data_IF_944466228898
#
_entry.id   IF_944466228898
#
_cell.length_a   1.000
_cell.length_b   1.000
_cell.length_c   1.000
_cell.angle_alpha   90.00
_cell.angle_beta   90.00
_cell.angle_gamma   90.00
#
_symmetry.space_group_name_H-M   'P 1'
#
loop_
_entity.id
_entity.type
_entity.pdbx_description
1 polymer ?
#
# COMPACT_ATOMS: atom_id res chain seq x y z
N UNK A 1 -4.65 6.29 15.33
CA UNK A 1 -3.48 7.57 15.69
C UNK A 1 -2.39 7.30 15.87
N UNK A 2 -1.68 8.18 15.06
CA UNK A 2 0.01 8.44 15.93
C UNK A 2 0.50 9.62 17.01
N UNK A 3 1.19 8.83 17.49
CA UNK A 3 1.14 9.71 19.07
C UNK A 3 2.67 9.89 19.06
N UNK A 4 3.70 10.64 19.24
CA UNK A 4 5.20 11.37 19.04
C UNK A 4 5.93 10.48 20.08
N UNK A 5 6.93 9.64 19.76
CA UNK A 5 7.83 8.52 20.65
C UNK A 5 8.90 9.44 20.02
N UNK A 6 10.05 8.65 21.18
CA UNK A 6 11.50 9.20 21.21
C UNK A 6 12.27 8.60 19.84
N UNK A 7 12.10 7.47 19.44
CA UNK A 7 12.63 6.52 18.22
C UNK A 7 12.24 5.33 18.96
N UNK A 8 12.78 4.50 17.41
CA UNK A 8 13.00 3.33 17.36
C UNK A 8 14.75 2.07 17.78
N UNK A 9 14.09 1.24 18.34
CA UNK A 9 15.56 0.89 18.40
C UNK A 9 15.44 -0.66 17.52
N UNK A 10 14.44 -0.72 16.52
CA UNK A 10 14.54 -1.92 15.77
C UNK A 10 15.79 -1.82 14.76
N UNK A 11 16.54 -2.40 14.57
CA UNK A 11 17.34 -3.00 14.28
C UNK A 11 17.63 -2.45 12.81
N UNK A 12 15.94 -3.61 11.81
CA UNK A 12 15.41 -3.35 10.56
C UNK A 12 15.00 -2.14 10.23
N UNK A 13 14.42 -1.44 11.00
CA UNK A 13 13.97 -0.09 10.47
C UNK A 13 15.65 0.89 10.55
N UNK A 14 16.03 0.79 12.03
CA UNK A 14 17.52 2.06 11.96
C UNK A 14 18.33 1.44 10.52
N UNK A 15 18.26 0.50 9.74
CA UNK A 15 18.81 0.17 8.32
C UNK A 15 18.41 0.42 7.25
N UNK A 16 16.71 0.72 6.89
CA UNK A 16 15.79 0.76 6.02
C UNK A 16 15.86 2.29 6.25
N UNK A 17 15.56 3.02 7.09
CA UNK A 17 15.21 4.54 6.99
C UNK A 17 16.39 5.50 6.18
N UNK A 18 17.46 4.96 5.99
CA UNK A 18 18.06 6.02 4.89
C UNK A 18 18.47 5.14 3.65
N UNK A 19 17.63 3.71 3.40
CA UNK A 19 17.41 3.46 2.15
C UNK A 19 16.32 4.32 1.64
N UNK A 20 15.23 4.19 2.53
CA UNK A 20 13.66 4.48 1.88
C UNK A 20 13.58 6.00 2.10
N UNK A 21 14.54 6.81 2.85
CA UNK A 21 14.04 8.21 2.82
C UNK A 21 15.15 8.46 1.43
N UNK A 22 15.84 7.79 0.93
CA UNK A 22 16.80 8.68 -0.20
C UNK A 22 15.96 8.20 -1.70
N UNK A 23 15.32 6.62 -1.61
CA UNK A 23 14.16 6.55 -2.48
C UNK A 23 13.04 7.26 -2.77
N UNK A 24 12.57 8.13 -1.42
CA UNK A 24 11.82 9.03 -1.57
C UNK A 24 12.32 10.38 -2.09
N UNK A 25 13.44 10.82 -1.81
CA UNK A 25 14.41 12.01 -2.59
C UNK A 25 13.83 11.55 -4.04
N UNK A 26 14.51 10.59 -4.44
CA UNK A 26 15.00 10.01 -5.94
C UNK A 26 13.65 10.52 -6.88
N UNK A 27 12.11 9.88 -5.58
CA UNK A 27 11.16 10.00 -6.69
C UNK A 27 10.33 11.64 -6.39
N UNK A 28 10.57 12.22 -5.50
CA UNK A 28 10.21 13.53 -5.29
C UNK A 28 11.06 14.56 -5.90
N UNK A 29 12.48 14.36 -6.55
CA UNK A 29 12.92 15.31 -7.74
C UNK A 29 12.73 14.71 -8.87
N UNK A 30 12.38 13.32 -9.36
CA UNK A 30 11.81 13.36 -10.59
C UNK A 30 10.15 13.76 -10.55
N UNK A 31 9.64 13.70 -9.60
CA UNK A 31 8.27 14.24 -9.81
C UNK A 31 7.97 15.80 -9.84
N UNK A 32 8.99 16.44 -9.74
CA UNK A 32 9.02 17.60 -9.66
C UNK A 32 9.61 18.46 -10.71
N UNK A 33 10.63 17.68 -11.60
CA UNK A 33 10.89 17.71 -13.00
C UNK A 33 10.24 17.68 -13.65
N UNK A 34 9.02 16.55 -13.72
CA UNK A 34 8.52 16.18 -14.75
C UNK A 34 7.43 17.47 -14.02
N UNK A 35 6.60 17.74 -13.26
CA UNK A 35 5.50 18.87 -12.70
C UNK A 35 6.52 20.07 -13.50
N UNK A 36 8.09 19.97 -13.31
CA UNK A 36 8.16 21.66 -14.33
C UNK A 36 8.54 21.32 -15.94
N UNK A 37 8.01 20.03 -16.31
CA UNK A 37 7.72 19.94 -17.75
C UNK A 37 8.76 20.11 -18.61
N UNK A 38 10.22 19.03 -17.68
CA UNK A 38 11.17 18.60 -18.78
C UNK A 38 11.21 17.14 -18.94
N UNK A 39 11.41 16.94 -20.19
CA UNK A 39 11.59 15.74 -20.76
C UNK A 39 11.98 14.50 -19.84
N UNK A 40 10.33 13.50 -20.10
CA UNK A 40 10.62 12.27 -19.50
C UNK A 40 9.85 11.43 -19.97
N UNK A 41 11.02 10.22 -19.93
CA UNK A 41 10.58 8.57 -20.32
C UNK A 41 9.19 8.37 -19.68
N UNK A 42 8.57 7.92 -20.73
CA UNK A 42 7.38 6.74 -20.28
C UNK A 42 7.21 5.82 -21.37
N UNK A 43 7.47 4.86 -20.61
CA UNK A 43 7.58 3.08 -21.38
C UNK A 43 5.62 2.73 -21.10
N UNK A 44 5.49 1.55 -21.75
CA UNK A 44 4.30 0.98 -21.40
C UNK A 44 4.96 -0.86 -21.15
N UNK A 45 4.37 -1.31 -19.99
CA UNK A 45 4.99 -2.70 -20.36
C UNK A 45 3.88 -3.71 -21.05
N UNK A 46 4.31 -4.88 -20.90
CA UNK A 46 2.93 -6.09 -21.60
C UNK A 46 1.62 -5.73 -21.58
N UNK A 47 1.70 -5.24 -19.91
CA UNK A 47 0.19 -5.57 -19.88
C UNK A 47 -0.42 -3.75 -19.75
N UNK A 48 0.53 -2.94 -20.73
CA UNK A 48 -0.06 -1.84 -21.03
C UNK A 48 -0.09 -0.53 -19.70
N UNK A 49 0.52 -1.17 -19.02
CA UNK A 49 0.64 0.12 -17.96
C UNK A 49 2.09 0.72 -18.27
N UNK A 50 1.46 2.06 -17.41
CA UNK A 50 3.13 2.75 -17.55
C UNK A 50 3.88 2.46 -16.88
N UNK A 51 5.22 2.43 -17.33
CA UNK A 51 6.03 2.83 -16.49
C UNK A 51 7.65 3.90 -16.38
N UNK A 52 7.94 4.59 -16.13
CA UNK A 52 8.37 5.91 -15.81
C UNK A 52 10.02 5.60 -15.52
N UNK A 53 11.20 6.68 -16.04
CA UNK A 53 12.38 6.75 -15.40
C UNK A 53 12.14 6.50 -14.00
N UNK A 54 11.30 7.25 -13.20
CA UNK A 54 10.94 7.41 -11.64
C UNK A 54 11.15 5.84 -11.01
N UNK A 55 10.55 5.09 -12.08
CA UNK A 55 9.98 3.37 -11.03
C UNK A 55 11.26 2.83 -11.09
N UNK A 56 12.45 3.10 -12.57
CA UNK A 56 13.31 2.39 -12.86
C UNK A 56 14.50 3.04 -11.99
N UNK A 57 14.86 4.37 -11.60
CA UNK A 57 15.82 4.71 -10.68
C UNK A 57 15.63 4.47 -9.29
N UNK A 58 14.16 4.34 -8.55
CA UNK A 58 13.76 3.76 -7.49
C UNK A 58 13.70 2.71 -7.02
N UNK A 59 13.80 1.76 -8.35
CA UNK A 59 14.17 0.22 -8.32
C UNK A 59 15.56 0.12 -7.96
N UNK A 60 16.13 0.77 -8.71
CA UNK A 60 17.55 -0.04 -9.19
C UNK A 60 18.68 0.76 -7.62
N UNK A 61 17.98 1.86 -6.97
CA UNK A 61 18.78 2.51 -5.83
C UNK A 61 18.03 1.54 -4.47
N UNK A 62 16.34 1.02 -4.58
CA UNK A 62 16.67 0.17 -3.27
C UNK A 62 17.42 -1.04 -3.72
N UNK A 63 16.88 -1.67 -5.00
CA UNK A 63 17.83 -2.87 -5.17
C UNK A 63 18.91 -2.86 -5.07
N UNK A 64 19.75 -2.31 -4.77
CA UNK A 64 21.47 -2.03 -4.84
C UNK A 64 21.83 -1.79 -3.05
N UNK A 65 20.84 -1.07 -2.61
CA UNK A 65 20.83 -0.71 -1.32
C UNK A 65 20.75 -1.57 -0.75
N UNK A 66 19.39 -2.58 -0.61
CA UNK A 66 18.81 -3.52 0.16
C UNK A 66 19.57 -4.75 0.06
N UNK A 67 20.44 -4.70 -0.74
CA UNK A 67 21.48 -6.04 -0.93
C UNK A 67 22.76 -5.84 -0.26
N UNK A 68 23.14 -4.81 0.14
CA UNK A 68 24.08 -4.65 1.50
C UNK A 68 23.88 -4.39 2.91
N UNK A 69 22.41 -4.86 3.43
CA UNK A 69 21.66 -5.11 4.39
C UNK A 69 21.22 -6.32 4.32
N UNK A 70 20.74 -7.23 3.01
CA UNK A 70 20.14 -8.42 3.76
C UNK A 70 20.76 -8.73 2.57
N UNK A 71 20.40 -10.47 2.44
CA UNK A 71 20.86 -11.39 1.87
C UNK A 71 19.73 -12.45 0.87
N UNK A 72 18.72 -11.75 1.28
CA UNK A 72 17.32 -12.54 0.99
C UNK A 72 17.01 -12.26 -0.68
N UNK A 73 16.46 -12.75 -1.13
CA UNK A 73 16.08 -12.32 -2.53
C UNK A 73 15.09 -11.24 -2.48
N UNK A 74 14.71 -10.48 -3.68
CA UNK A 74 14.18 -9.26 -4.00
C UNK A 74 13.10 -10.27 -5.34
N UNK A 75 11.53 -9.86 -5.04
CA UNK A 75 10.73 -9.65 -6.25
C UNK A 75 10.63 -8.30 -6.18
N UNK A 76 11.12 -7.47 -7.13
CA UNK A 76 10.35 -6.12 -7.41
C UNK A 76 9.43 -6.28 -8.86
N UNK A 77 8.81 -5.43 -8.66
CA UNK A 77 7.69 -4.58 -9.71
C UNK A 77 8.15 -5.01 -11.24
N UNK A 78 9.33 -4.13 -11.03
CA UNK A 78 10.40 -3.88 -12.39
C UNK A 78 11.47 -5.37 -12.91
N UNK A 79 11.49 -5.76 -11.77
CA UNK A 79 12.74 -7.08 -12.17
C UNK A 79 12.27 -8.06 -13.23
N UNK A 80 12.67 -8.63 -13.70
CA UNK A 80 12.45 -9.82 -14.48
C UNK A 80 11.96 -11.39 -13.49
N UNK A 81 10.78 -12.37 -14.03
CA UNK A 81 9.97 -13.11 -13.26
C UNK A 81 11.28 -13.84 -13.25
N UNK A 82 11.64 -14.52 -11.50
CA UNK A 82 12.31 -14.87 -11.23
C UNK A 82 12.14 -16.38 -10.67
N UNK A 83 12.44 -17.54 -10.64
CA UNK A 83 11.22 -18.47 -9.93
C UNK A 83 10.98 -18.79 -8.62
N UNK A 84 10.80 -17.74 -8.35
CA UNK A 84 10.04 -17.31 -6.72
C UNK A 84 9.18 -18.10 -5.77
N UNK A 85 8.38 -18.59 -6.20
CA UNK A 85 8.00 -20.14 -5.80
C UNK A 85 8.81 -21.13 -4.69
N UNK A 86 10.20 -21.03 -4.73
CA UNK A 86 11.51 -21.73 -3.79
C UNK A 86 11.55 -21.08 -2.48
N UNK A 87 11.11 -19.71 -2.68
CA UNK A 87 11.42 -18.82 -2.15
C UNK A 87 10.64 -18.48 -0.72
N UNK A 88 11.14 -19.11 0.66
CA UNK A 88 10.33 -18.96 1.77
C UNK A 88 10.70 -17.80 2.59
N UNK A 89 11.36 -17.11 2.46
CA UNK A 89 11.68 -15.47 2.77
C UNK A 89 12.07 -14.73 2.31
N UNK A 90 11.69 -13.39 1.27
CA UNK A 90 11.97 -13.17 0.70
C UNK A 90 11.40 -11.30 0.48
N UNK A 91 12.23 -9.88 0.25
CA UNK A 91 11.71 -9.15 0.19
C UNK A 91 10.65 -9.06 -1.34
N UNK A 92 9.57 -8.06 -1.39
CA UNK A 92 8.69 -8.15 -2.45
C UNK A 92 8.44 -6.04 -2.28
N UNK A 93 8.56 -5.77 -3.56
CA UNK A 93 8.75 -4.63 -4.08
C UNK A 93 8.23 -3.62 -5.07
N UNK A 94 7.43 -2.89 -4.50
CA UNK A 94 6.88 -1.97 -5.56
C UNK A 94 7.59 -0.54 -5.28
N UNK A 95 8.53 -0.17 -6.16
CA UNK A 95 9.38 0.90 -6.04
C UNK A 95 8.79 2.53 -6.40
N UNK A 96 7.86 2.32 -7.45
CA UNK A 96 6.38 3.46 -7.39
C UNK A 96 5.39 2.77 -7.84
N UNK A 97 4.19 3.05 -6.63
CA UNK A 97 3.03 2.49 -6.22
C UNK A 97 2.31 3.21 -7.21
N UNK A 98 1.63 3.92 -8.11
CA UNK A 98 0.75 4.64 -8.33
C UNK A 98 1.54 5.58 -9.54
N UNK A 99 2.20 5.16 -10.81
CA UNK A 99 2.58 5.59 -11.49
C UNK A 99 1.82 6.53 -12.46
N UNK A 100 0.52 6.20 -12.55
CA UNK A 100 -0.53 7.00 -12.93
C UNK A 100 -1.18 8.07 -12.55
N UNK A 101 -0.85 8.27 -11.24
CA UNK A 101 -1.32 9.23 -10.25
C UNK A 101 -0.08 9.94 -10.24
N UNK A 102 1.35 9.93 -10.78
CA UNK A 102 2.06 10.26 -10.88
C UNK A 102 2.34 11.13 -12.16
N UNK A 103 1.76 10.34 -13.06
CA UNK A 103 2.24 11.56 -14.58
C UNK A 103 0.90 11.78 -14.96
N UNK A 104 -0.48 11.65 -13.64
CA UNK A 104 -1.30 12.83 -13.75
C UNK A 104 -1.05 14.11 -12.94
N UNK A 105 0.22 14.08 -12.55
CA UNK A 105 0.79 15.14 -11.41
C UNK A 105 -0.31 15.21 -10.06
N UNK A 106 -0.32 13.94 -9.48
CA UNK A 106 -0.90 13.68 -7.96
C UNK A 106 -0.23 13.35 -7.62
N UNK A 107 0.36 13.93 -6.01
CA UNK A 107 1.03 13.11 -5.39
C UNK A 107 1.32 12.08 -4.47
N UNK A 108 0.10 11.47 -5.02
CA UNK A 108 -0.62 10.17 -3.93
C UNK A 108 0.12 8.87 -4.67
N UNK A 109 1.39 8.81 -4.53
CA UNK A 109 1.89 7.72 -5.21
C UNK A 109 3.37 7.35 -4.14
N UNK A 110 3.57 5.89 -3.61
CA UNK A 110 4.01 5.22 -2.42
C UNK A 110 5.00 4.76 -3.29
N UNK A 111 5.83 3.65 -2.47
CA UNK A 111 7.33 3.24 -2.15
C UNK A 111 6.41 1.85 -1.53
N UNK A 112 6.07 0.63 -1.91
CA UNK A 112 5.50 -0.18 -1.19
C UNK A 112 7.09 -1.34 -1.05
N UNK A 113 7.66 -1.52 0.08
CA UNK A 113 8.49 -3.07 0.54
C UNK A 113 8.01 -3.71 1.40
N UNK A 114 8.11 -4.76 1.62
CA UNK A 114 7.58 -5.88 2.57
C UNK A 114 8.35 -7.20 2.20
N UNK A 115 8.60 -7.44 3.56
CA UNK A 115 9.51 -8.84 4.06
C UNK A 115 8.21 -10.12 4.09
N UNK A 116 8.49 -10.64 2.84
CA UNK A 116 6.94 -12.08 3.24
C UNK A 116 8.00 -13.59 3.74
N UNK A 117 7.62 -14.17 5.15
CA UNK A 117 8.10 -15.29 5.33
C UNK A 117 6.86 -16.32 4.70
N UNK A 118 7.24 -17.43 4.68
CA UNK A 118 6.28 -18.61 3.92
C UNK A 118 5.19 -17.93 2.87
N UNK A 119 3.95 -17.51 3.74
CA UNK A 119 2.53 -16.87 2.79
C UNK A 119 2.69 -16.01 3.23
N UNK A 120 3.13 -15.41 4.20
CA UNK A 120 2.29 -14.02 5.02
C UNK A 120 3.98 -12.42 5.06
N UNK A 121 3.22 -11.48 5.05
CA UNK A 121 4.06 -10.43 4.88
C UNK A 121 3.81 -10.16 6.82
N UNK A 122 5.31 -10.46 7.61
CA UNK A 122 5.91 -10.51 8.50
C UNK A 122 6.68 -8.82 8.89
N UNK A 123 6.92 -8.25 8.06
CA UNK A 123 7.86 -6.71 7.87
C UNK A 123 7.18 -5.91 6.83
N UNK A 124 6.86 -4.76 7.11
CA UNK A 124 6.16 -3.94 5.85
C UNK A 124 7.35 -1.88 6.19
N UNK A 125 7.05 -1.60 5.20
CA UNK A 125 7.23 -0.39 5.06
C UNK A 125 6.61 0.19 3.63
N UNK A 126 5.78 1.41 4.05
CA UNK A 126 4.97 2.15 3.05
C UNK A 126 5.75 3.68 3.43
N UNK A 127 6.08 4.18 2.22
CA UNK A 127 6.71 5.57 2.23
C UNK A 127 5.49 6.08 1.08
N UNK A 128 5.23 8.07 1.77
CA UNK A 128 4.71 8.85 0.82
C UNK A 128 5.79 9.68 0.39
N UNK A 129 6.34 9.41 -0.56
CA UNK A 129 7.48 10.49 -1.24
C UNK A 129 7.40 11.85 -0.49
N UNK A 130 5.91 12.55 -1.56
CA UNK A 130 5.55 13.72 -1.74
C UNK A 130 5.36 14.53 -0.41
N UNK A 131 4.72 13.64 1.17
CA UNK A 131 4.61 14.36 2.24
C UNK A 131 5.34 14.11 3.33
N UNK A 132 6.65 13.31 2.24
CA UNK A 132 7.74 13.19 3.82
C UNK A 132 7.53 12.44 4.98
N UNK A 133 6.58 11.18 4.55
CA UNK A 133 6.55 10.31 5.51
C UNK A 133 6.54 9.23 5.28
N UNK A 134 7.56 7.70 6.22
CA UNK A 134 7.82 6.85 6.10
C UNK A 134 6.86 5.85 7.05
N UNK A 135 6.11 5.28 6.75
CA UNK A 135 5.90 3.71 7.43
C UNK A 135 6.25 2.61 7.66
N UNK A 136 6.37 2.19 8.94
CA UNK A 136 7.23 0.73 9.07
C UNK A 136 6.03 -0.23 10.40
N UNK A 137 5.88 -1.09 9.76
CA UNK A 137 5.27 -2.30 10.47
C UNK A 137 6.29 -3.42 10.95
N UNK A 138 6.86 -3.42 11.88
CA UNK A 138 7.77 -4.43 12.29
C UNK A 138 7.57 -5.81 12.63
N UNK A 139 8.06 -6.99 12.92
CA UNK A 139 7.99 -8.11 12.90
C UNK A 139 6.58 -8.15 14.03
N UNK A 140 7.50 -7.35 15.45
CA UNK A 140 6.85 -7.29 16.87
C UNK A 140 6.79 -6.06 16.87
N UNK A 141 5.23 -5.79 17.59
CA UNK A 141 5.12 -4.29 18.18
C UNK A 141 4.12 -3.51 17.25
N UNK A 142 3.70 -2.37 17.55
CA UNK A 142 2.89 -1.17 16.75
C UNK A 142 3.58 -0.67 15.42
N UNK A 143 2.87 -0.63 14.57
CA UNK A 143 3.22 0.65 13.57
C UNK A 143 3.73 1.74 13.81
N UNK A 144 5.19 1.93 13.23
CA UNK A 144 5.44 3.53 13.23
C UNK A 144 5.62 4.30 12.52
N UNK A 145 5.30 5.97 12.50
CA UNK A 145 5.50 6.19 11.40
C UNK A 145 7.01 7.67 11.83
N UNK A 146 7.65 7.40 10.89
CA UNK A 146 8.39 8.86 10.75
C UNK A 146 8.36 9.86 9.81
N UNK A 147 8.33 11.35 10.21
CA UNK A 147 8.44 12.22 9.49
C UNK A 147 10.25 12.73 9.23
N UNK A 148 10.04 12.89 7.71
CA UNK A 148 11.56 12.67 7.25
C UNK A 148 11.89 14.24 7.38
N UNK A 149 11.50 15.19 7.09
CA UNK A 149 11.47 16.44 7.69
C UNK A 149 11.92 17.01 8.69
N UNK A 150 11.53 16.52 9.99
CA UNK A 150 11.69 16.96 11.34
C UNK A 150 12.23 15.96 11.91
N UNK A 151 12.75 14.22 11.06
CA UNK A 151 13.32 13.45 11.91
C UNK A 151 12.10 13.04 13.22
N UNK A 152 10.91 13.31 13.62
CA UNK A 152 9.95 12.95 14.62
C UNK A 152 9.14 11.79 14.19
N UNK A 153 9.70 10.76 15.03
CA UNK A 153 9.11 9.75 14.80
C UNK A 153 7.60 9.53 15.92
N UNK A 154 7.25 8.60 15.03
CA UNK A 154 5.46 8.17 15.97
C UNK A 154 4.60 6.68 16.80
N UNK A 155 4.37 6.40 16.92
CA UNK A 155 4.24 4.94 17.41
C UNK A 155 2.19 4.86 17.13
N UNK A 156 1.41 3.71 16.59
CA UNK A 156 0.66 4.01 16.57
C UNK A 156 -0.16 3.65 17.55
N UNK A 157 -1.15 4.56 18.12
CA UNK A 157 -1.90 3.86 19.23
C UNK A 157 -3.52 3.77 18.72
N UNK A 158 -4.23 3.19 19.03
CA UNK A 158 -5.69 2.97 18.55
C UNK A 158 -6.73 4.18 19.12
N UNK A 159 -7.38 4.54 18.10
CA UNK A 159 -8.50 5.25 18.59
C UNK A 159 -9.65 4.87 18.39
N UNK A 160 -10.64 4.58 19.84
CA UNK A 160 -11.85 4.02 19.60
C UNK A 160 -12.60 5.44 19.98
N UNK A 161 -12.62 6.21 19.28
CA UNK A 161 -13.72 7.40 19.48
C UNK A 161 -14.37 7.31 18.03
N UNK A 162 -15.48 7.58 18.40
CA UNK A 162 -16.88 7.36 17.05
C UNK A 162 -16.83 8.36 16.13
N UNK A 163 -16.18 7.81 14.70
CA UNK A 163 -16.22 8.58 13.86
C UNK A 163 -17.31 8.36 12.55
N UNK A 164 -17.71 9.11 11.56
CA UNK A 164 -18.24 8.79 10.69
C UNK A 164 -17.45 8.08 9.87
N UNK A 165 -18.01 6.75 9.18
CA UNK A 165 -17.55 5.67 8.81
C UNK A 165 -17.12 6.78 7.07
N UNK A 166 -15.87 6.37 6.85
CA UNK A 166 -15.12 6.93 5.40
C UNK A 166 -14.63 5.91 4.52
N UNK A 167 -15.24 5.75 3.21
CA UNK A 167 -14.74 4.93 2.11
C UNK A 167 -13.68 5.19 1.28
N UNK A 168 -12.72 4.56 1.03
CA UNK A 168 -11.64 4.97 0.72
C UNK A 168 -11.81 4.30 -0.85
N UNK A 169 -11.91 5.64 -2.34
CA UNK A 169 -12.00 4.79 -3.30
C UNK A 169 -10.47 5.13 -4.37
N UNK A 170 -10.05 4.11 -5.31
CA UNK A 170 -9.63 5.14 -5.93
C UNK A 170 -9.97 5.91 -7.13
N UNK A 171 -9.15 7.14 -8.01
CA UNK A 171 -8.97 8.01 -8.47
C UNK A 171 -10.46 7.30 -9.73
N UNK A 172 -9.95 5.85 -10.36
CA UNK A 172 -11.22 5.20 -11.65
C UNK A 172 -12.32 5.10 -11.09
N UNK A 173 -12.34 4.92 -9.72
CA UNK A 173 -13.48 4.07 -9.41
C UNK A 173 -15.07 4.68 -10.15
N UNK A 174 -15.17 5.58 -9.98
CA UNK A 174 -16.05 6.58 -10.74
C UNK A 174 -16.38 6.37 -11.95
N UNK A 175 -15.92 5.55 -12.46
CA UNK A 175 -16.01 4.95 -13.77
C UNK A 175 -16.33 3.50 -14.17
N UNK A 176 -16.83 3.27 -13.08
CA UNK A 176 -16.83 1.88 -12.77
C UNK A 176 -18.16 1.06 -12.24
N UNK A 177 -19.40 0.80 -12.73
CA UNK A 177 -20.50 0.61 -11.88
C UNK A 177 -20.48 -0.50 -11.01
N UNK A 178 -19.52 -1.31 -10.88
CA UNK A 178 -19.00 -2.25 -9.08
C UNK A 178 -19.04 -1.37 -8.28
N UNK A 179 -18.47 0.10 -8.06
CA UNK A 179 -18.74 0.52 -7.16
C UNK A 179 -19.98 1.29 -6.54
N UNK A 180 -20.76 1.98 -7.77
CA UNK A 180 -21.54 2.40 -7.75
C UNK A 180 -22.64 1.75 -7.25
N UNK A 181 -22.78 0.63 -7.12
CA UNK A 181 -23.63 -0.65 -6.88
C UNK A 181 -23.29 -0.73 -5.45
N UNK A 182 -22.06 -1.43 -5.02
CA UNK A 182 -21.31 -1.21 -3.38
C UNK A 182 -21.80 -0.48 -2.38
N UNK A 183 -21.65 1.22 -2.96
CA UNK A 183 -21.62 2.05 -2.23
C UNK A 183 -23.38 2.32 -1.81
N UNK A 184 -24.55 1.99 -2.94
CA UNK A 184 -25.37 1.93 -2.61
C UNK A 184 -26.04 0.89 -1.93
N UNK A 185 -25.60 -0.40 -1.91
CA UNK A 185 -26.19 -1.21 -0.79
C UNK A 185 -25.35 -0.96 0.59
N UNK A 186 -24.31 -0.37 0.89
CA UNK A 186 -23.52 0.23 1.33
C UNK A 186 -24.52 0.73 2.22
N UNK A 187 -24.81 2.10 1.67
CA UNK A 187 -25.81 2.68 1.98
C UNK A 187 -27.10 2.69 2.61
N UNK A 188 -27.62 1.51 2.49
CA UNK A 188 -28.99 0.70 3.00
C UNK A 188 -28.40 0.32 4.55
N UNK A 189 -27.23 0.37 5.22
CA UNK A 189 -26.71 -0.01 6.05
C UNK A 189 -26.16 0.81 7.08
N UNK A 190 -25.31 1.89 6.59
CA UNK A 190 -24.60 2.92 7.31
C UNK A 190 -24.77 4.17 6.40
N UNK A 191 -24.35 5.37 7.67
CA UNK A 191 -23.70 7.03 6.68
C UNK A 191 -22.47 6.89 6.80
N UNK A 192 -22.50 6.96 5.68
CA UNK A 192 -20.45 7.23 5.09
C UNK A 192 -20.27 8.40 4.41
N UNK A 193 -19.06 8.66 4.37
CA UNK A 193 -18.22 9.63 3.48
C UNK A 193 -17.42 8.79 2.55
N UNK A 194 -16.87 9.55 1.60
CA UNK A 194 -16.01 9.12 0.42
C UNK A 194 -14.68 9.65 -0.13
N UNK A 195 -13.83 9.39 0.44
CA UNK A 195 -12.70 9.67 0.00
C UNK A 195 -11.66 8.96 -1.46
N UNK A 196 -10.89 9.87 -2.16
CA UNK A 196 -10.48 9.34 -3.45
C UNK A 196 -9.08 9.56 -3.26
N UNK A 197 -8.18 8.54 -2.94
CA UNK A 197 -7.21 8.54 -3.32
C UNK A 197 -6.35 7.72 -4.28
N UNK A 198 -5.12 7.74 -4.94
CA UNK A 198 -4.36 6.64 -5.88
C UNK A 198 -3.32 5.62 -5.18
N UNK A 199 -2.74 4.99 -5.27
CA UNK A 199 -2.21 3.56 -5.14
C UNK A 199 -2.14 3.24 -3.34
N UNK A 200 -1.24 2.60 -2.69
CA UNK A 200 -1.13 1.73 -1.41
C UNK A 200 -1.39 3.38 -0.57
N UNK A 201 -1.28 4.43 -0.71
CA UNK A 201 -1.58 5.72 -0.46
C UNK A 201 -2.96 5.55 0.29
N UNK A 202 -3.91 5.03 -0.29
CA UNK A 202 -5.04 4.46 1.40
C UNK A 202 -5.13 3.65 1.94
N UNK A 203 -3.67 2.99 1.95
CA UNK A 203 -3.73 2.08 3.29
C UNK A 203 -2.99 3.04 4.75
N UNK A 204 -2.33 4.00 3.92
CA UNK A 204 -1.61 5.09 4.77
C UNK A 204 -2.90 5.97 5.30
N UNK A 205 -3.92 6.19 4.47
CA UNK A 205 -4.79 6.81 5.31
C UNK A 205 -5.96 5.78 6.56
N UNK A 206 -6.05 4.63 6.07
CA UNK A 206 -6.25 4.03 6.75
C UNK A 206 -5.81 3.98 8.35
N UNK A 207 -4.64 3.75 8.07
CA UNK A 207 -3.63 4.33 9.54
C UNK A 207 -3.68 5.40 10.21
N UNK A 208 -3.94 6.27 9.72
CA UNK A 208 -4.23 7.87 9.58
C UNK A 208 -5.60 8.18 10.02
N UNK A 209 -6.62 7.28 9.94
CA UNK A 209 -8.17 7.01 10.91
C UNK A 209 -8.92 8.14 9.70
N UNK A 210 -8.20 8.33 8.74
CA UNK A 210 -8.67 9.13 7.86
C UNK A 210 -9.92 7.97 6.85
N UNK A 211 -9.99 7.00 6.75
CA UNK A 211 -10.56 5.82 6.05
C UNK A 211 -10.72 4.18 6.94
N UNK A 212 -11.73 3.64 6.80
CA UNK A 212 -12.22 2.57 7.39
C UNK A 212 -12.42 1.31 6.65
N UNK A 213 -12.99 1.55 5.37
CA UNK A 213 -13.31 0.80 4.38
C UNK A 213 -12.72 0.62 2.92
N UNK A 214 -12.13 0.03 2.63
CA UNK A 214 -11.29 0.20 1.16
C UNK A 214 -11.45 -1.01 0.40
N UNK A 215 -12.83 -0.70 -0.84
CA UNK A 215 -13.10 -1.64 -1.51
C UNK A 215 -11.99 -1.64 -2.46
N UNK A 216 -11.64 -2.65 -3.14
CA UNK A 216 -11.13 -2.69 -4.73
C UNK A 216 -11.63 -3.94 -5.44
N UNK A 217 -12.08 -3.58 -6.96
CA UNK A 217 -13.30 -4.64 -7.79
C UNK A 217 -12.42 -5.05 -8.80
N UNK A 218 -10.80 -4.43 -8.64
CA UNK A 218 -9.42 -4.64 -10.04
C UNK A 218 -8.62 -5.68 -9.36
N UNK A 219 -7.96 -5.89 -10.28
CA UNK A 219 -7.04 -6.78 -10.06
C UNK A 219 -5.95 -5.78 -9.90
N UNK A 220 -5.02 -6.34 -8.64
CA UNK A 220 -3.50 -5.74 -8.59
C UNK A 220 -2.71 -6.87 -8.40
N UNK A 221 -1.59 -6.36 -8.02
CA UNK A 221 -0.49 -7.47 -8.16
C UNK A 221 -0.27 -7.82 -6.66
N UNK A 222 0.82 -8.28 -6.02
CA UNK A 222 0.80 -8.90 -4.69
C UNK A 222 2.02 -7.70 -3.97
N UNK A 223 2.66 -7.09 -4.85
CA UNK A 223 3.44 -5.70 -4.48
C UNK A 223 2.34 -4.54 -3.63
N UNK A 224 1.26 -4.07 -4.59
CA UNK A 224 0.19 -3.46 -4.39
C UNK A 224 -0.94 -3.87 -2.57
N UNK A 225 -0.61 -4.39 -2.37
CA UNK A 225 -1.56 -5.27 -1.16
C UNK A 225 -0.67 -5.56 0.13
N UNK A 226 0.34 -6.02 -0.51
CA UNK A 226 1.21 -7.12 0.71
C UNK A 226 1.75 -6.03 2.06
N UNK A 227 2.41 -4.86 1.75
CA UNK A 227 3.06 -4.03 2.49
C UNK A 227 1.41 -3.44 3.26
N UNK A 228 0.57 -2.82 2.82
CA UNK A 228 -0.96 -2.64 3.34
C UNK A 228 -1.49 -3.20 4.20
N UNK A 229 -1.42 -4.75 3.56
CA UNK A 229 -2.63 -5.95 4.55
C UNK A 229 -1.30 -5.93 5.90
N UNK A 230 -0.32 -6.03 5.55
CA UNK A 230 0.39 -6.10 7.38
C UNK A 230 0.35 -5.03 7.78
N UNK A 231 -0.02 -3.72 7.69
CA UNK A 231 0.19 -2.84 8.59
C UNK A 231 -1.58 -2.80 9.24
N UNK A 232 -2.37 -3.33 8.21
CA UNK A 232 -4.18 -3.12 8.29
C UNK A 232 -4.33 -4.49 9.46
N UNK A 233 -3.75 -5.47 9.56
CA UNK A 233 -3.64 -6.59 9.88
C UNK A 233 -3.19 -6.33 12.02
N UNK A 234 -1.78 -5.90 11.82
CA UNK A 234 -1.45 -5.37 12.89
C UNK A 234 -2.22 -4.21 13.84
N UNK A 235 -3.07 -3.47 13.41
CA UNK A 235 -4.12 -2.24 13.96
C UNK A 235 -4.89 -3.40 14.36
N UNK A 236 -5.42 -4.50 14.36
CA UNK A 236 -6.87 -5.06 14.35
C UNK A 236 -7.72 -4.95 13.27
N UNK A 237 -7.43 -4.68 11.84
CA UNK A 237 -8.13 -4.39 10.65
C UNK A 237 -8.12 -5.70 9.82
N UNK A 238 -7.72 -5.95 8.66
CA UNK A 238 -7.46 -6.65 7.69
C UNK A 238 -7.88 -6.56 6.64
N UNK A 239 -7.59 -7.43 5.55
CA UNK A 239 -7.73 -7.48 3.97
C UNK A 239 -8.08 -8.86 3.54
N UNK A 240 -9.06 -9.06 2.52
CA UNK A 240 -9.67 -10.03 2.45
C UNK A 240 -10.20 -10.20 0.67
N UNK A 241 -10.41 -11.22 0.13
CA UNK A 241 -11.17 -11.69 -0.88
C UNK A 241 -12.38 -11.64 -1.16
N UNK A 242 -13.56 -11.13 -2.23
CA UNK A 242 -14.76 -11.09 -1.87
C UNK A 242 -15.49 -12.74 -1.42
N UNK A 243 -14.86 -13.31 -1.06
CA UNK A 243 -14.90 -15.10 -0.16
C UNK A 243 -15.10 -14.66 1.26
N UNK A 244 -14.48 -13.75 1.93
CA UNK A 244 -14.37 -13.26 3.40
C UNK A 244 -12.60 -13.80 3.83
N UNK A 245 -11.80 -14.37 2.90
CA UNK A 245 -10.52 -15.05 2.82
C UNK A 245 -9.72 -13.70 3.00
N UNK A 246 -8.67 -14.21 3.90
CA UNK A 246 -7.26 -13.63 3.48
C UNK A 246 -6.54 -13.71 2.64
N UNK A 247 -5.61 -12.85 2.13
CA UNK A 247 -4.76 -12.73 0.72
C UNK A 247 -3.43 -12.89 1.39
N UNK A 248 -3.25 -14.21 0.89
CA UNK A 248 -1.47 -15.15 0.80
C UNK A 248 -0.82 -14.45 -0.21
N UNK A 249 0.30 -14.55 -0.30
CA UNK A 249 1.71 -14.45 -0.92
C UNK A 249 2.50 -15.46 -1.45
N UNK A 250 3.04 -15.42 -2.56
CA UNK A 250 3.69 -16.03 -3.04
C UNK A 250 3.26 -17.56 -3.43
N UNK A 251 2.03 -17.81 -3.25
CA UNK A 251 1.23 -19.30 -3.14
C UNK A 251 0.49 -19.47 -4.90
N UNK A 252 0.75 -18.73 -5.29
CA UNK A 252 -0.07 -18.58 -6.79
C UNK A 252 1.10 -18.77 -8.06
N UNK A 253 0.81 -19.09 -9.18
CA UNK A 253 2.03 -18.96 -10.50
C UNK A 253 1.53 -17.56 -10.91
N UNK A 254 0.39 -16.84 -10.90
CA UNK A 254 0.69 -15.63 -10.83
C UNK A 254 0.49 -14.41 -9.94
N UNK A 255 1.12 -12.95 -10.22
CA UNK A 255 1.37 -12.04 -8.93
C UNK A 255 -0.02 -11.86 -8.86
N UNK A 256 -0.80 -11.47 -9.87
CA UNK A 256 -2.34 -10.91 -10.08
C UNK A 256 -2.97 -11.00 -8.60
N UNK A 257 -3.76 -10.36 -7.80
CA UNK A 257 -4.14 -10.71 -6.64
C UNK A 257 -6.04 -10.46 -7.21
N UNK A 258 -6.92 -11.30 -6.88
CA UNK A 258 -8.53 -10.82 -7.82
C UNK A 258 -8.70 -9.57 -6.55
N UNK A 259 -9.94 -9.20 -6.54
CA UNK A 259 -10.58 -8.07 -6.22
C UNK A 259 -10.50 -7.98 -4.70
N UNK A 260 -10.35 -7.07 -3.26
CA UNK A 260 -10.12 -7.02 -1.99
C UNK A 260 -11.25 -6.13 -1.38
N UNK A 261 -11.38 -6.33 -0.26
CA UNK A 261 -11.86 -5.20 0.80
C UNK A 261 -10.90 -5.07 1.84
N UNK A 262 -9.85 -4.25 2.36
CA UNK A 262 -9.78 -3.88 3.14
C UNK A 262 -10.26 -3.32 4.27
N UNK A 263 -10.24 -3.34 5.39
CA UNK A 263 -11.25 -3.03 6.55
C UNK A 263 -10.52 -2.61 8.11
N UNK A 264 -10.57 -1.47 8.96
CA UNK A 264 -9.89 -1.30 10.05
C UNK A 264 -9.94 -2.16 11.33
N UNK A 265 -11.28 -2.29 11.36
CA UNK A 265 -11.54 -3.20 12.57
C UNK A 265 -12.84 -4.28 12.17
N UNK A 266 -13.08 -5.02 12.97
CA UNK A 266 -14.04 -6.50 12.82
C UNK A 266 -14.96 -6.00 12.09
N UNK A 267 -16.13 -4.68 12.69
CA UNK A 267 -17.28 -4.07 12.92
C UNK A 267 -17.17 -3.47 11.48
N UNK A 268 -16.16 -2.87 11.14
CA UNK A 268 -15.83 -2.63 9.17
C UNK A 268 -16.27 -3.60 8.64
N UNK A 269 -15.24 -4.82 8.70
CA UNK A 269 -15.18 -6.29 8.14
C UNK A 269 -17.01 -6.48 7.98
N UNK A 270 -17.12 -6.95 9.03
CA UNK A 270 -19.31 -7.08 8.99
C UNK A 270 -19.70 -6.31 8.21
N UNK A 271 -19.88 -5.10 7.92
CA UNK A 271 -20.06 -4.07 7.01
C UNK A 271 -20.46 -4.34 5.93
N UNK A 272 -18.52 -3.90 5.67
CA UNK A 272 -18.44 -4.33 4.07
C UNK A 272 -18.43 -5.37 3.24
N UNK A 273 -18.72 -6.71 4.33
CA UNK A 273 -19.08 -8.07 3.42
C UNK A 273 -20.65 -8.45 3.77
N UNK A 274 -21.22 -7.79 4.47
CA UNK A 274 -22.71 -7.18 4.59
C UNK A 274 -23.55 -6.45 2.93
N UNK A 275 -22.58 -5.55 2.40
CA UNK A 275 -22.85 -4.50 1.24
C UNK A 275 -22.84 -5.32 0.18
N UNK A 276 -21.33 -5.96 0.26
CA UNK A 276 -20.66 -7.11 -0.83
C UNK A 276 -21.93 -7.88 -1.08
N UNK A 277 -22.33 -8.99 -0.03
CA UNK A 277 -23.31 -9.59 -0.07
C UNK A 277 -24.63 -9.35 -0.96
N UNK A 278 -25.38 -8.44 -0.15
CA UNK A 278 -26.81 -7.31 -0.63
C UNK A 278 -26.15 -7.35 -2.51
N UNK A 279 -25.12 -6.28 -2.71
CA UNK A 279 -24.86 -6.57 -4.37
C UNK A 279 -24.90 -7.86 -5.04
N UNK A 280 -24.02 -8.91 -4.21
CA UNK A 280 -24.11 -10.23 -5.23
C UNK A 280 -25.46 -10.67 -5.16
N UNK A 281 -26.89 -10.65 -4.41
CA UNK A 281 -27.75 -11.42 -4.63
C UNK A 281 -28.45 -10.87 -5.93
N UNK A 282 -28.10 -9.14 -6.28
CA UNK A 282 -28.53 -8.60 -7.70
C UNK A 282 -28.35 -9.52 -8.44
N UNK A 283 -27.19 -9.71 -8.78
CA UNK A 283 -26.86 -10.63 -9.96
C UNK A 283 -27.39 -11.85 -10.12
#
# INVERSE_FOLDING_TARGET
MFKATTSTQDPMILQLVPIVTQACEILREEYQRYCAGDAFDVERKADHSPVTQADYRSNNYITQALATISDLPLLSEEAENMPRQAWQRFWLLDPLDGTKEFLHKRPEFTINLSLVDGSQTVFAVLAIPCEQQIYFCPEDGMPLKLETDTGQWFEYVADETEKKIQIGLSQSAQHKPEYAEYLQDLATLTNFGVLKAGSAYKFCMMLEDQVDIYPRFHPTCEWDTSAGQCFIERIGGGLVDFKGRPFVYNQRKTLLNAGFIAFKNIKMKALALQALELMQKRH
#
